data_IF_594528454560
#
_entry.id   IF_594528454560
#
_cell.length_a   1.000
_cell.length_b   1.000
_cell.length_c   1.000
_cell.angle_alpha   90.00
_cell.angle_beta   90.00
_cell.angle_gamma   90.00
#
_symmetry.space_group_name_H-M   'P 1'
#
loop_
_entity.id
_entity.type
_entity.pdbx_description
1 polymer ?
#
# COMPACT_ATOMS: atom_id res chain seq x y z
N UNK A 1 -0.79 -29.15 -47.08
CA UNK A 1 -0.55 -30.37 -46.55
C UNK A 1 0.37 -30.10 -45.69
N UNK A 2 0.07 -29.11 -44.61
CA UNK A 2 -0.94 -29.24 -43.62
C UNK A 2 -1.14 -30.66 -42.69
N UNK A 3 -0.64 -30.23 -41.91
CA UNK A 3 -1.55 -30.14 -40.29
C UNK A 3 -0.65 -30.20 -39.15
N UNK A 4 -1.03 -29.18 -38.47
CA UNK A 4 -0.73 -28.25 -37.34
C UNK A 4 -1.13 -28.95 -36.14
N UNK A 5 -1.12 -29.95 -35.44
CA UNK A 5 -1.71 -30.60 -34.10
C UNK A 5 -1.24 -29.91 -32.60
N UNK A 6 -1.28 -29.09 -32.57
CA UNK A 6 -0.67 -28.65 -31.27
C UNK A 6 -2.09 -28.11 -30.79
N UNK A 7 -2.74 -29.27 -30.12
CA UNK A 7 -3.79 -29.46 -29.52
C UNK A 7 -3.46 -28.84 -27.88
N UNK A 8 -4.23 -27.36 -27.61
CA UNK A 8 -4.36 -26.63 -26.63
C UNK A 8 -4.84 -27.37 -25.82
N UNK A 9 -4.63 -27.85 -24.77
CA UNK A 9 -5.53 -28.58 -23.67
C UNK A 9 -6.10 -27.80 -22.73
N UNK A 10 -7.36 -26.89 -23.03
CA UNK A 10 -8.02 -26.00 -22.61
C UNK A 10 -8.22 -26.07 -21.30
N UNK A 11 -7.37 -25.81 -20.18
CA UNK A 11 -7.62 -26.17 -19.05
C UNK A 11 -8.80 -25.63 -18.45
N UNK A 12 -9.56 -26.43 -17.73
CA UNK A 12 -10.57 -26.21 -17.47
C UNK A 12 -10.26 -24.92 -16.06
N UNK A 13 -10.46 -23.74 -16.35
CA UNK A 13 -10.52 -22.71 -15.11
C UNK A 13 -11.40 -22.58 -14.38
N UNK A 14 -11.38 -22.29 -13.12
CA UNK A 14 -12.07 -22.33 -11.93
C UNK A 14 -13.23 -21.30 -12.34
N UNK A 15 -14.53 -21.63 -12.55
CA UNK A 15 -15.05 -20.74 -12.55
C UNK A 15 -16.37 -19.96 -11.59
N UNK A 16 -16.31 -18.74 -11.20
CA UNK A 16 -17.34 -18.66 -9.51
C UNK A 16 -18.41 -17.74 -9.93
N UNK A 17 -19.48 -18.23 -10.65
CA UNK A 17 -20.43 -17.60 -11.13
C UNK A 17 -21.26 -16.97 -9.97
N UNK A 18 -21.70 -17.34 -8.95
CA UNK A 18 -22.33 -16.44 -8.32
C UNK A 18 -21.32 -15.55 -7.23
N UNK A 19 -20.27 -15.80 -7.28
CA UNK A 19 -19.54 -14.78 -6.86
C UNK A 19 -19.43 -13.49 -7.27
N UNK A 20 -19.21 -13.75 -8.62
CA UNK A 20 -18.79 -12.56 -10.06
C UNK A 20 -20.25 -11.65 -9.97
N UNK A 21 -21.54 -12.73 -10.26
CA UNK A 21 -22.93 -12.37 -9.82
C UNK A 21 -22.96 -11.33 -8.83
N UNK A 22 -22.30 -11.71 -7.91
CA UNK A 22 -22.46 -10.42 -6.71
C UNK A 22 -21.25 -9.45 -6.34
N UNK A 23 -20.51 -9.60 -7.34
CA UNK A 23 -19.63 -8.70 -7.42
C UNK A 23 -19.86 -7.42 -8.09
N UNK A 24 -20.38 -7.82 -9.26
CA UNK A 24 -20.70 -7.44 -10.16
C UNK A 24 -22.52 -6.80 -9.84
N UNK A 25 -23.16 -6.80 -9.18
CA UNK A 25 -24.27 -6.18 -8.63
C UNK A 25 -23.46 -4.90 -7.52
N UNK A 26 -22.41 -5.54 -6.70
CA UNK A 26 -21.69 -4.76 -5.76
C UNK A 26 -21.04 -3.80 -6.74
N UNK A 27 -20.52 -3.79 -7.68
CA UNK A 27 -19.85 -2.66 -8.25
C UNK A 27 -20.97 -1.66 -9.11
N UNK A 28 -21.97 -1.92 -9.48
CA UNK A 28 -23.29 -1.24 -9.95
C UNK A 28 -24.04 -0.38 -8.43
N UNK A 29 -24.59 -0.67 -7.83
CA UNK A 29 -24.45 -0.42 -6.83
C UNK A 29 -23.86 0.58 -5.96
N UNK A 30 -22.40 0.03 -6.12
CA UNK A 30 -21.23 1.87 -6.17
C UNK A 30 -21.03 2.63 -7.16
N UNK A 31 -21.71 2.77 -7.84
CA UNK A 31 -21.43 3.92 -8.76
C UNK A 31 -20.63 3.22 -10.35
N UNK A 32 -21.10 2.05 -10.27
CA UNK A 32 -19.84 1.19 -11.81
C UNK A 32 -18.35 1.23 -11.50
N UNK A 33 -17.99 2.05 -10.70
CA UNK A 33 -16.21 1.95 -10.17
C UNK A 33 -15.81 1.58 -8.70
N UNK A 34 -14.79 0.76 -8.32
CA UNK A 34 -14.88 0.47 -7.41
C UNK A 34 -13.18 0.37 -7.12
N UNK A 35 -13.13 -0.16 -5.67
CA UNK A 35 -11.84 0.03 -5.13
C UNK A 35 -11.37 -1.65 -4.24
N UNK A 36 -11.06 -2.45 -4.87
CA UNK A 36 -10.69 -3.81 -3.85
C UNK A 36 -9.97 -3.92 -2.75
N UNK A 37 -10.47 -4.45 -1.64
CA UNK A 37 -9.76 -4.85 -0.93
C UNK A 37 -9.72 -5.97 0.16
N UNK A 38 -8.86 -7.13 0.35
CA UNK A 38 -9.13 -8.05 1.09
C UNK A 38 -9.15 -7.40 2.68
N UNK A 39 -9.66 -8.65 3.79
CA UNK A 39 -9.57 -8.06 5.21
C UNK A 39 -9.29 -7.24 5.80
N UNK A 40 -7.52 -7.35 5.20
CA UNK A 40 -6.47 -6.08 5.53
C UNK A 40 -5.97 -5.09 4.50
N UNK A 41 -5.29 -5.89 3.53
CA UNK A 41 -4.84 -5.41 2.32
C UNK A 41 -4.99 -5.25 1.14
N UNK A 42 -5.07 -3.86 1.03
CA UNK A 42 -5.29 -3.71 -0.67
C UNK A 42 -4.48 -3.78 -1.68
N UNK A 43 -4.62 -4.03 -2.87
CA UNK A 43 -3.64 -4.51 -3.49
C UNK A 43 -2.86 -3.31 -4.61
N UNK A 44 -2.38 -2.65 -3.11
CA UNK A 44 -1.50 -0.84 -4.06
C UNK A 44 -0.13 -1.42 -4.69
N UNK A 45 0.45 -2.36 -4.34
CA UNK A 45 1.00 -2.89 -5.02
C UNK A 45 1.35 -3.77 -6.40
N UNK A 46 0.06 -4.23 -7.02
CA UNK A 46 -0.15 -4.56 -7.87
C UNK A 46 -0.71 -3.65 -8.98
N UNK A 47 -0.83 -1.99 -8.60
CA UNK A 47 -1.72 -0.77 -9.35
C UNK A 47 -0.71 -0.85 -11.14
N UNK A 48 0.44 -1.18 -10.98
CA UNK A 48 0.70 -1.69 -12.44
C UNK A 48 -0.14 -2.50 -13.51
N UNK A 49 -0.80 -3.51 -12.88
CA UNK A 49 -1.71 -4.68 -13.48
C UNK A 49 -2.79 -4.01 -13.97
N UNK A 50 -3.32 -2.96 -13.16
CA UNK A 50 -4.58 -2.49 -13.23
C UNK A 50 -4.83 -1.23 -14.74
N UNK A 51 -5.93 -1.18 -15.13
CA UNK A 51 -6.28 -0.78 -16.40
C UNK A 51 -5.80 0.64 -15.67
N UNK A 52 -5.18 1.23 -16.62
CA UNK A 52 -4.44 2.87 -17.03
C UNK A 52 -3.42 2.56 -15.43
N UNK A 53 -2.61 2.03 -14.94
CA UNK A 53 -2.31 1.81 -13.37
C UNK A 53 -2.49 2.08 -12.63
N UNK A 54 -4.07 1.83 -11.97
CA UNK A 54 -4.97 2.05 -11.59
C UNK A 54 -5.08 1.09 -10.66
N UNK A 55 -6.05 1.11 -9.41
CA UNK A 55 -6.91 0.59 -8.48
C UNK A 55 -8.30 0.62 -8.49
N UNK A 56 -8.46 0.83 -9.64
CA UNK A 56 -9.91 1.18 -10.23
C UNK A 56 -10.44 -0.15 -11.02
N UNK A 57 -11.12 -0.74 -10.13
CA UNK A 57 -11.89 -2.02 -11.30
C UNK A 57 -13.35 -1.61 -11.53
N UNK A 58 -14.08 -2.10 -12.63
CA UNK A 58 -15.35 -2.00 -13.12
C UNK A 58 -15.75 -3.29 -13.79
N UNK A 59 -14.80 -4.44 -13.14
CA UNK A 59 -15.37 -6.02 -13.67
C UNK A 59 -14.65 -6.93 -12.61
N UNK A 60 -15.50 -8.02 -12.65
CA UNK A 60 -14.77 -8.71 -11.69
C UNK A 60 -13.42 -9.31 -12.09
N UNK A 61 -12.76 -9.80 -12.99
CA UNK A 61 -12.11 -9.97 -14.11
C UNK A 61 -10.80 -9.15 -13.59
N UNK A 62 -11.05 -7.07 -13.47
CA UNK A 62 -10.13 -6.58 -13.04
C UNK A 62 -9.65 -6.97 -11.65
N UNK A 63 -10.80 -7.13 -10.79
CA UNK A 63 -10.50 -7.58 -9.15
C UNK A 63 -9.84 -8.76 -9.07
N UNK A 64 -10.05 -9.77 -9.72
CA UNK A 64 -9.52 -10.78 -9.48
C UNK A 64 -8.00 -10.70 -9.85
N UNK A 65 -7.49 -10.24 -11.13
CA UNK A 65 -6.05 -10.01 -11.65
C UNK A 65 -5.00 -8.99 -10.77
N UNK A 66 -5.96 -7.93 -10.32
CA UNK A 66 -5.36 -6.92 -9.21
C UNK A 66 -4.94 -7.64 -8.02
N UNK A 67 -6.00 -8.75 -7.69
CA UNK A 67 -5.57 -9.57 -5.97
C UNK A 67 -4.69 -10.33 -6.73
N UNK A 68 -4.47 -11.08 -7.65
CA UNK A 68 -3.75 -12.61 -7.59
C UNK A 68 -1.94 -11.77 -8.23
N UNK A 69 -2.24 -10.45 -8.72
CA UNK A 69 -0.91 -10.06 -9.05
C UNK A 69 -0.15 -9.13 -7.84
N UNK A 70 -1.03 -9.39 -6.19
CA UNK A 70 -0.49 -8.54 -5.64
C UNK A 70 0.16 -9.51 -4.44
N UNK A 71 1.34 -9.05 -3.78
CA UNK A 71 2.09 -9.64 -2.88
C UNK A 71 1.18 -9.25 -1.56
N UNK A 72 1.07 -8.06 -0.94
CA UNK A 72 0.40 -7.87 0.12
C UNK A 72 -1.11 -8.58 0.36
N UNK A 73 -1.31 -9.06 -0.93
CA UNK A 73 -2.88 -9.33 -1.09
C UNK A 73 -2.23 -11.24 -0.30
N UNK A 74 -1.44 -11.81 -1.17
CA UNK A 74 -0.99 -12.99 -1.06
C UNK A 74 -0.51 -13.13 0.86
N UNK A 75 0.07 -12.17 1.28
CA UNK A 75 0.30 -11.78 2.50
C UNK A 75 -0.70 -12.42 3.40
N UNK A 76 -1.61 -11.33 3.22
CA UNK A 76 -3.08 -11.42 3.70
C UNK A 76 -3.61 -12.93 4.07
N UNK A 77 -3.55 -13.88 2.68
CA UNK A 77 -3.99 -15.55 2.54
C UNK A 77 -3.46 -15.95 3.17
N UNK A 78 -1.96 -15.71 2.81
CA UNK A 78 -0.95 -16.87 3.52
C UNK A 78 -0.24 -16.52 5.26
N UNK A 79 -0.48 -15.31 5.78
CA UNK A 79 0.70 -15.03 6.54
C UNK A 79 0.19 -14.04 7.62
N UNK A 80 -0.87 -13.93 7.17
CA UNK A 80 -1.11 -12.75 8.21
C UNK A 80 -1.39 -12.91 9.68
N UNK A 81 -2.13 -13.92 10.05
CA UNK A 81 -2.05 -14.74 11.71
C UNK A 81 -0.96 -15.17 12.35
N UNK A 82 0.37 -15.24 10.90
CA UNK A 82 1.35 -15.90 11.72
C UNK A 82 2.52 -15.40 12.43
N UNK A 83 2.04 -14.41 12.90
CA UNK A 83 2.73 -13.09 13.86
C UNK A 83 2.09 -13.07 15.52
N UNK A 84 0.68 -13.80 15.28
CA UNK A 84 -0.20 -13.27 16.50
C UNK A 84 0.59 -14.90 17.59
N UNK A 85 0.83 -14.11 19.03
CA UNK A 85 1.33 -15.00 20.36
C UNK A 85 0.22 -15.78 20.53
N UNK A 86 -1.16 -15.85 20.04
CA UNK A 86 -2.06 -16.36 20.90
C UNK A 86 -3.11 -17.39 19.21
N UNK A 87 -2.08 -17.17 18.17
CA UNK A 87 -3.07 -18.16 17.46
C UNK A 87 -2.47 -19.45 17.22
N UNK A 88 -3.19 -20.46 17.51
CA UNK A 88 -3.27 -22.05 17.32
C UNK A 88 -4.36 -22.06 16.40
N UNK A 89 -4.10 -22.19 14.81
CA UNK A 89 -5.09 -21.87 13.99
C UNK A 89 -6.00 -20.98 13.57
N UNK A 90 -6.21 -20.42 12.04
CA UNK A 90 -7.30 -19.79 12.05
C UNK A 90 -8.49 -19.82 13.26
N UNK A 91 -8.82 -19.21 14.18
CA UNK A 91 -10.17 -19.10 14.64
C UNK A 91 -11.32 -19.60 13.88
N UNK A 92 -12.20 -20.63 15.12
CA UNK A 92 -13.78 -21.07 14.87
C UNK A 92 -14.31 -19.56 13.80
N UNK A 93 -14.47 -20.08 12.88
CA UNK A 93 -15.25 -18.64 11.86
C UNK A 93 -14.48 -17.51 11.18
N UNK A 94 -13.42 -18.00 11.17
CA UNK A 94 -12.51 -16.84 10.20
C UNK A 94 -12.49 -16.95 8.65
N UNK A 95 -13.19 -16.07 8.62
CA UNK A 95 -13.14 -16.13 6.28
C UNK A 95 -12.56 -14.94 6.49
N UNK A 96 -12.33 -15.28 5.20
CA UNK A 96 -11.77 -14.02 3.96
C UNK A 96 -12.98 -13.22 3.44
N UNK A 97 -12.86 -12.21 3.55
CA UNK A 97 -13.95 -10.72 3.01
C UNK A 97 -13.65 -10.07 1.86
N UNK A 98 -13.95 -10.00 0.72
CA UNK A 98 -14.06 -9.41 -0.69
C UNK A 98 -14.00 -8.04 -0.41
N UNK A 99 -13.65 -6.69 0.37
CA UNK A 99 -14.37 -5.26 0.57
C UNK A 99 -14.11 -4.38 -0.69
N UNK A 100 -15.41 -3.92 -1.38
CA UNK A 100 -15.40 -2.98 -2.30
C UNK A 100 -15.69 -1.91 -1.82
N UNK A 101 -14.84 -1.04 -1.92
CA UNK A 101 -15.26 0.28 -1.63
C UNK A 101 -15.75 1.23 -3.17
N UNK A 102 -16.01 2.44 -3.18
CA UNK A 102 -16.71 3.14 -4.20
C UNK A 102 -15.35 3.57 -4.97
N UNK A 103 -14.74 4.11 -5.62
CA UNK A 103 -13.61 4.57 -6.86
C UNK A 103 -14.22 5.59 -6.38
N UNK A 104 -13.48 6.52 -5.97
CA UNK A 104 -13.12 7.86 -5.78
C UNK A 104 -11.76 8.60 -6.31
N UNK A 105 -11.65 8.79 -7.69
CA UNK A 105 -10.73 9.47 -8.16
C UNK A 105 -10.29 10.89 -8.14
N UNK A 106 -11.46 12.02 -7.26
CA UNK A 106 -10.73 13.50 -6.68
C UNK A 106 -10.14 13.09 -5.15
N UNK A 107 -9.86 11.95 -4.76
CA UNK A 107 -9.00 12.25 -3.77
C UNK A 107 -7.40 12.39 -3.58
N UNK A 108 -6.81 12.68 -3.28
CA UNK A 108 -6.01 13.86 -3.28
C UNK A 108 -4.55 13.03 -2.24
N UNK A 109 -3.64 12.46 -2.30
CA UNK A 109 -2.32 11.48 -1.69
C UNK A 109 -2.25 12.94 -0.59
N UNK A 110 -2.00 13.75 -0.71
CA UNK A 110 -1.25 15.05 0.04
C UNK A 110 -2.57 15.15 1.48
N UNK A 111 -3.56 14.95 1.21
CA UNK A 111 -4.45 14.90 2.13
C UNK A 111 -4.99 13.30 3.02
N UNK A 112 -3.65 12.40 2.94
CA UNK A 112 -3.96 11.17 4.10
C UNK A 112 -3.01 11.32 5.06
N UNK A 113 -3.06 10.81 6.08
CA UNK A 113 -2.36 10.79 7.17
C UNK A 113 -2.81 9.30 7.94
N UNK A 114 -1.60 8.44 8.57
CA UNK A 114 -1.48 8.06 9.22
C UNK A 114 -1.24 8.55 10.68
N UNK A 115 -2.10 8.24 11.40
CA UNK A 115 -1.65 8.18 13.12
C UNK A 115 -1.46 7.07 13.74
N UNK A 116 -0.72 7.54 14.68
CA UNK A 116 -0.54 6.10 15.87
C UNK A 116 -0.70 6.57 17.08
N UNK A 117 -1.48 5.51 17.85
CA UNK A 117 -2.08 4.95 18.81
C UNK A 117 -1.65 4.12 19.72
N UNK A 118 -1.20 4.86 20.87
CA UNK A 118 -0.35 3.96 22.41
C UNK A 118 -1.19 4.20 23.62
N UNK A 119 -1.59 3.31 24.33
CA UNK A 119 -2.23 3.18 25.40
C UNK A 119 -3.53 4.17 25.11
N UNK A 120 -4.42 4.05 23.95
CA UNK A 120 -5.11 4.55 23.87
C UNK A 120 -5.23 6.02 24.00
N UNK A 121 -3.77 6.76 23.40
CA UNK A 121 -3.06 8.04 23.23
C UNK A 121 -2.81 8.04 21.61
N UNK A 122 -3.30 9.31 21.53
CA UNK A 122 -2.63 9.83 20.10
C UNK A 122 -1.38 10.03 19.98
N UNK A 123 -0.54 9.47 19.77
CA UNK A 123 1.07 10.02 19.69
C UNK A 123 1.97 10.54 18.40
N UNK A 124 1.56 10.36 17.62
CA UNK A 124 1.84 10.86 16.15
C UNK A 124 0.52 10.41 15.13
N UNK A 125 1.07 11.58 14.55
CA UNK A 125 0.97 11.80 12.91
C UNK A 125 1.54 11.80 11.48
N UNK A 126 1.55 11.38 10.90
CA UNK A 126 2.74 11.34 9.37
C UNK A 126 1.17 11.68 8.14
N UNK A 127 2.22 12.15 7.25
CA UNK A 127 1.91 12.30 5.87
C UNK A 127 2.27 10.82 5.35
N UNK A 128 0.80 10.35 4.62
CA UNK A 128 0.92 8.73 4.34
C UNK A 128 1.63 8.40 2.71
N UNK A 129 1.92 9.35 2.11
CA UNK A 129 2.75 9.44 1.13
C UNK A 129 4.04 10.05 0.72
N UNK A 130 4.63 9.48 1.63
CA UNK A 130 6.50 10.07 1.60
C UNK A 130 7.15 10.03 1.05
N UNK A 131 6.94 9.79 -0.45
CA UNK A 131 8.20 10.16 -1.54
C UNK A 131 7.91 11.70 -2.43
N UNK A 132 6.43 12.23 -2.20
CA UNK A 132 6.33 13.88 -2.54
C UNK A 132 6.30 14.65 -1.68
N UNK A 133 6.97 16.06 -1.85
CA UNK A 133 6.35 16.87 -0.92
C UNK A 133 5.63 17.59 -1.34
N UNK A 134 4.75 18.21 -0.84
CA UNK A 134 3.27 19.09 -0.93
C UNK A 134 3.21 20.12 -0.50
N UNK A 135 3.85 21.59 -1.01
CA UNK A 135 4.01 22.75 -0.19
C UNK A 135 3.00 23.45 0.57
N UNK A 136 1.50 22.56 0.43
CA UNK A 136 0.65 23.42 0.74
C UNK A 136 0.30 22.73 2.23
N UNK A 137 0.93 21.41 2.41
CA UNK A 137 0.77 21.21 3.75
C UNK A 137 1.58 21.95 4.88
N UNK A 138 2.71 22.94 4.56
CA UNK A 138 3.45 23.71 5.53
C UNK A 138 2.16 24.45 5.35
N UNK A 139 1.41 25.38 5.04
CA UNK A 139 0.72 26.26 5.79
C UNK A 139 -0.73 25.60 6.01
N UNK A 140 -0.96 24.35 6.25
CA UNK A 140 -2.10 23.13 6.74
C UNK A 140 -1.87 22.67 8.14
N UNK A 141 -0.83 22.25 8.37
CA UNK A 141 -0.41 21.52 9.27
C UNK A 141 -0.44 21.66 10.94
N UNK A 142 -1.17 22.74 11.04
CA UNK A 142 -1.42 22.82 12.51
C UNK A 142 -3.25 22.89 12.43
N UNK A 143 -4.06 23.20 11.47
CA UNK A 143 -5.05 23.15 10.72
C UNK A 143 -5.44 21.78 11.04
N UNK A 144 -4.68 20.85 10.43
CA UNK A 144 -4.58 19.24 10.22
C UNK A 144 -4.45 18.70 11.29
N UNK A 145 -3.32 18.67 12.62
CA UNK A 145 -2.79 18.49 13.87
C UNK A 145 -5.00 18.81 14.36
N UNK A 146 -4.76 20.01 14.11
CA UNK A 146 -6.29 20.39 15.38
C UNK A 146 -7.30 19.20 14.98
N UNK A 147 -7.61 18.93 13.90
CA UNK A 147 -8.51 18.34 13.08
C UNK A 147 -8.55 17.22 13.32
N UNK A 148 -7.47 16.44 12.93
CA UNK A 148 -6.74 14.51 13.14
C UNK A 148 -7.04 14.69 14.66
N UNK A 149 -6.41 15.46 15.80
CA UNK A 149 -6.43 15.28 16.87
C UNK A 149 -8.11 15.05 17.52
N UNK A 150 -9.25 16.28 17.26
CA UNK A 150 -10.06 16.39 17.68
C UNK A 150 -11.17 15.12 17.34
N UNK A 151 -10.71 14.71 15.73
CA UNK A 151 -11.86 13.65 15.42
C UNK A 151 -11.39 12.10 15.98
N UNK A 152 -10.20 12.22 16.18
CA UNK A 152 -9.44 10.95 17.12
C UNK A 152 -9.87 11.32 18.47
N UNK A 153 -9.99 11.88 19.20
CA UNK A 153 -10.69 12.06 20.90
C UNK A 153 -12.06 12.20 21.01
N UNK A 154 -12.76 12.64 20.16
CA UNK A 154 -14.30 12.32 19.85
C UNK A 154 -15.05 11.49 19.27
N UNK A 155 -14.21 10.44 18.30
CA UNK A 155 -14.58 9.25 17.43
C UNK A 155 -13.92 8.30 17.82
N UNK A 156 -12.33 8.51 17.36
CA UNK A 156 -11.70 7.10 17.48
C UNK A 156 -11.57 6.70 18.48
N UNK A 157 -11.32 7.24 19.21
CA UNK A 157 -10.29 6.80 20.68
C UNK A 157 -12.22 6.28 21.93
N UNK A 158 -13.11 6.88 21.64
CA UNK A 158 -14.10 6.11 22.88
C UNK A 158 -14.87 4.68 22.20
N UNK A 159 -14.61 4.55 20.80
CA UNK A 159 -15.20 3.27 20.14
C UNK A 159 -14.49 2.08 19.85
N UNK A 160 -13.05 2.33 19.56
CA UNK A 160 -12.41 1.63 19.29
C UNK A 160 -11.55 0.91 20.19
N UNK A 161 -11.45 -0.72 20.25
CA UNK A 161 -11.58 -1.49 20.74
C UNK A 161 -10.29 -1.95 21.68
N UNK A 162 -8.93 -1.37 20.59
CA UNK A 162 -7.18 -1.72 20.87
C UNK A 162 -6.85 -0.42 21.43
N UNK A 163 -6.00 -0.86 22.65
CA UNK A 163 -4.98 0.22 23.10
C UNK A 163 -4.13 0.67 22.39
N UNK A 164 -3.32 0.21 21.62
CA UNK A 164 -2.39 0.12 20.60
C UNK A 164 -2.70 -0.24 19.07
N UNK A 165 -2.81 0.57 18.11
CA UNK A 165 -3.22 0.62 16.95
C UNK A 165 -2.13 2.09 15.76
N UNK A 166 -2.72 1.71 14.85
CA UNK A 166 -2.33 2.76 13.46
C UNK A 166 -3.87 2.90 13.35
N UNK A 167 -3.95 3.99 12.38
CA UNK A 167 -5.50 4.31 11.55
C UNK A 167 -4.53 5.32 10.75
N UNK A 168 -5.23 5.10 9.14
CA UNK A 168 -5.52 5.81 8.52
C UNK A 168 -6.30 7.04 8.10
N UNK A 169 -6.13 8.04 7.70
CA UNK A 169 -7.08 9.44 7.68
C UNK A 169 -7.06 10.17 6.04
N UNK A 170 -8.68 10.53 5.61
CA UNK A 170 -8.14 11.17 4.80
C UNK A 170 -9.18 12.76 5.23
N UNK A 171 -8.44 13.99 5.06
CA UNK A 171 -9.24 15.41 5.20
C UNK A 171 -9.38 15.85 3.72
N UNK A 172 -10.91 15.74 3.79
CA UNK A 172 -11.98 16.82 3.31
C UNK A 172 -11.66 18.02 2.63
N UNK A 173 -11.93 18.82 1.83
CA UNK A 173 -11.43 20.21 1.68
C UNK A 173 -11.93 21.01 2.37
N UNK A 174 -13.72 20.45 2.98
CA UNK A 174 -13.80 20.76 3.98
C UNK A 174 -14.13 20.79 5.16
N UNK A 175 -12.64 20.58 5.37
CA UNK A 175 -12.55 20.22 7.09
C UNK A 175 -12.72 18.56 8.06
N UNK A 176 -13.99 18.06 6.97
CA UNK A 176 -14.13 16.65 7.49
C UNK A 176 -13.17 15.70 7.58
N UNK A 177 -13.26 14.86 8.77
CA UNK A 177 -11.63 13.45 8.72
C UNK A 177 -12.78 12.37 8.64
N UNK A 178 -12.15 11.34 7.88
CA UNK A 178 -12.85 10.10 7.37
C UNK A 178 -11.38 9.06 7.75
N UNK A 179 -12.28 8.27 8.30
CA UNK A 179 -11.20 7.20 8.85
C UNK A 179 -11.01 6.00 6.88
N UNK A 180 -10.13 5.80 6.81
CA UNK A 180 -9.35 4.89 5.78
C UNK A 180 -9.22 3.11 5.77
N UNK A 181 -8.59 3.22 7.01
CA UNK A 181 -8.32 2.21 7.49
C UNK A 181 -7.85 2.03 9.17
N UNK A 182 -8.08 0.64 9.66
CA UNK A 182 -7.10 0.48 10.74
C UNK A 182 -6.15 -0.72 10.35
N UNK A 183 -4.58 -0.36 11.24
CA UNK A 183 -3.37 -1.46 11.16
C UNK A 183 -3.31 -1.68 12.69
N UNK A 184 -2.71 -3.50 12.87
CA UNK A 184 -1.66 -3.35 14.28
C UNK A 184 -0.76 -2.29 14.60
N UNK A 185 -0.04 -1.85 15.67
CA UNK A 185 1.30 -1.34 16.25
C UNK A 185 1.99 -2.08 15.65
N UNK A 186 3.17 -2.11 15.12
CA UNK A 186 3.77 -2.37 14.74
C UNK A 186 3.65 -3.70 13.52
N UNK A 187 4.04 -5.02 13.64
CA UNK A 187 3.91 -6.24 12.70
C UNK A 187 4.51 -5.61 11.26
N UNK A 188 3.42 -5.57 10.11
CA UNK A 188 4.00 -5.67 8.63
C UNK A 188 3.63 -3.65 8.61
N UNK A 189 3.26 -3.26 9.70
CA UNK A 189 2.90 -2.17 9.37
C UNK A 189 4.00 -1.19 9.30
N UNK A 190 4.39 -1.06 8.05
CA UNK A 190 4.84 0.46 7.70
C UNK A 190 5.01 2.32 8.74
N UNK A 191 5.65 1.98 9.75
CA UNK A 191 6.20 3.51 10.01
C UNK A 191 5.98 4.81 9.68
N UNK A 192 6.43 4.73 8.40
CA UNK A 192 6.50 5.66 7.40
C UNK A 192 7.22 6.76 7.59
N UNK A 193 7.05 7.88 8.15
CA UNK A 193 7.99 9.00 8.78
C UNK A 193 8.61 9.11 9.77
N UNK A 194 8.31 7.74 11.11
CA UNK A 194 8.37 7.23 12.10
C UNK A 194 9.50 6.26 11.79
N UNK A 195 10.17 5.96 13.03
CA UNK A 195 10.60 4.84 13.25
C UNK A 195 9.80 4.55 14.55
N UNK A 196 9.86 3.16 14.76
CA UNK A 196 9.20 2.50 15.44
C UNK A 196 9.53 2.68 17.30
N UNK A 197 10.77 2.81 17.37
CA UNK A 197 11.57 3.28 18.89
C UNK A 197 11.21 4.80 18.85
N UNK A 198 11.13 5.64 18.26
CA UNK A 198 10.33 7.07 18.76
C UNK A 198 9.23 6.82 18.84
N UNK A 199 8.35 6.07 18.49
CA UNK A 199 6.87 6.18 18.60
C UNK A 199 6.80 5.08 20.43
N UNK A 200 7.53 3.98 20.56
CA UNK A 200 7.63 3.36 21.77
C UNK A 200 8.33 4.38 23.34
N UNK A 201 9.01 5.71 22.83
CA UNK A 201 9.25 6.47 23.96
C UNK A 201 8.10 6.93 25.09
N UNK A 202 8.41 6.51 26.31
CA UNK A 202 7.16 6.68 27.62
C UNK A 202 7.22 8.17 27.66
N UNK A 203 8.54 8.55 27.60
CA UNK A 203 8.91 10.20 27.94
C UNK A 203 7.80 11.67 27.20
N UNK A 204 7.48 11.18 26.12
CA UNK A 204 6.55 12.37 25.25
C UNK A 204 5.65 12.39 26.24
N UNK A 205 4.72 11.69 26.97
CA UNK A 205 3.77 11.35 27.26
C UNK A 205 3.42 11.98 28.80
N UNK A 206 4.70 11.74 29.18
CA UNK A 206 4.55 12.21 30.45
C UNK A 206 5.47 13.86 30.92
N UNK A 207 5.83 14.19 29.66
CA UNK A 207 6.79 15.89 29.58
C UNK A 207 5.79 16.40 28.90
N UNK A 208 4.69 16.04 28.58
CA UNK A 208 3.23 17.20 28.07
C UNK A 208 3.58 17.75 26.77
N UNK A 209 4.52 17.04 25.94
CA UNK A 209 4.66 17.40 24.51
C UNK A 209 3.54 16.85 23.86
N UNK A 210 3.36 17.58 23.05
CA UNK A 210 2.05 17.71 21.83
C UNK A 210 2.23 16.47 21.24
N UNK A 211 0.71 16.05 20.06
CA UNK A 211 1.12 15.06 19.12
C UNK A 211 2.23 15.13 18.19
N UNK A 212 3.13 14.67 18.12
CA UNK A 212 4.29 15.23 16.87
C UNK A 212 3.40 14.89 15.56
N UNK A 213 3.68 15.69 14.39
CA UNK A 213 2.86 16.23 13.49
C UNK A 213 4.44 16.31 12.95
N UNK A 214 4.57 14.73 11.30
CA UNK A 214 5.35 14.71 10.64
C UNK A 214 4.82 14.81 9.15
N UNK A 215 5.85 15.88 8.64
CA UNK A 215 5.48 16.25 6.46
C UNK A 215 6.69 15.82 6.38
N UNK A 216 6.87 15.83 4.65
CA UNK A 216 7.56 16.07 3.97
C UNK A 216 7.96 17.98 4.03
N UNK A 217 8.97 18.10 4.26
CA UNK A 217 9.06 19.56 4.80
C UNK A 217 10.12 20.17 3.30
N UNK A 218 10.59 19.40 2.47
CA UNK A 218 11.45 20.14 1.28
C UNK A 218 11.23 18.66 0.26
N UNK A 219 11.44 19.53 -1.24
CA UNK A 219 11.99 18.78 -2.49
C UNK A 219 13.04 18.28 -2.10
N UNK A 220 13.23 16.58 -1.80
CA UNK A 220 14.25 15.75 -1.83
C UNK A 220 14.09 15.25 -3.54
N UNK A 221 15.34 14.63 -3.94
CA UNK A 221 15.43 14.04 -5.22
C UNK A 221 14.65 12.75 -4.96
N UNK A 222 15.18 11.32 -5.90
CA UNK A 222 14.52 10.47 -5.92
C UNK A 222 14.28 9.84 -4.36
N UNK A 223 12.98 9.84 -3.93
CA UNK A 223 12.69 8.69 -2.77
C UNK A 223 12.45 7.59 -2.78
N UNK A 224 13.39 6.47 -2.43
CA UNK A 224 12.52 5.20 -2.53
C UNK A 224 10.75 5.23 -2.43
N UNK A 225 9.85 4.10 -3.33
CA UNK A 225 8.74 3.98 -3.37
C UNK A 225 8.06 3.07 -2.28
N UNK A 226 7.17 3.46 -1.56
CA UNK A 226 6.51 2.66 -0.35
C UNK A 226 5.81 1.33 -1.41
N UNK A 227 6.87 0.99 -2.30
CA UNK A 227 6.10 0.16 -3.17
C UNK A 227 6.91 -1.62 -3.56
N UNK A 228 6.10 -2.20 -2.28
CA UNK A 228 7.01 -3.87 -2.21
C UNK A 228 7.33 -4.75 -3.40
N UNK A 229 6.96 -4.33 -4.38
CA UNK A 229 7.28 -5.36 -5.35
C UNK A 229 7.91 -4.11 -6.31
N UNK A 230 8.85 -4.99 -7.19
CA UNK A 230 9.83 -4.58 -8.36
C UNK A 230 9.80 -5.79 -8.87
N UNK A 231 9.99 -5.18 -10.34
CA UNK A 231 9.63 -6.28 -11.37
C UNK A 231 11.12 -7.21 -11.52
N UNK A 232 10.35 -8.63 -11.68
CA UNK A 232 11.10 -9.67 -11.53
C UNK A 232 12.31 -9.67 -11.89
N UNK A 233 12.59 -9.25 -13.46
CA UNK A 233 13.80 -8.67 -14.04
C UNK A 233 14.86 -8.27 -12.57
N UNK A 234 14.34 -7.15 -11.88
CA UNK A 234 15.62 -6.45 -11.12
C UNK A 234 15.60 -7.25 -9.91
N UNK A 235 15.37 -8.08 -9.78
CA UNK A 235 16.12 -9.53 -8.74
C UNK A 235 16.62 -10.49 -9.28
N UNK A 236 16.67 -10.92 -10.44
CA UNK A 236 17.11 -12.24 -11.21
C UNK A 236 18.55 -11.53 -11.49
N UNK A 237 19.45 -11.93 -10.73
CA UNK A 237 20.81 -11.80 -11.42
C UNK A 237 21.05 -12.80 -11.78
N UNK A 238 20.57 -14.41 -12.05
CA UNK A 238 20.69 -15.56 -12.55
C UNK A 238 21.60 -15.17 -13.97
N UNK A 239 22.58 -16.26 -14.00
CA UNK A 239 23.29 -16.51 -16.07
C UNK A 239 22.25 -16.34 -16.64
N UNK A 240 21.94 -15.46 -17.65
CA UNK A 240 20.96 -15.39 -18.67
C UNK A 240 20.12 -14.37 -18.21
N UNK A 241 20.05 -13.63 -17.00
CA UNK A 241 18.95 -12.60 -16.65
C UNK A 241 19.58 -11.64 -17.46
N UNK A 242 18.53 -10.64 -17.29
CA UNK A 242 18.53 -9.24 -17.64
C UNK A 242 19.96 -8.29 -17.51
N UNK A 243 20.25 -8.35 -15.79
CA UNK A 243 21.49 -7.94 -15.72
C UNK A 243 22.77 -8.83 -16.05
N UNK A 244 22.89 -9.84 -16.03
CA UNK A 244 23.53 -10.72 -16.46
C UNK A 244 24.32 -10.03 -17.93
N UNK A 245 23.05 -10.19 -18.91
CA UNK A 245 23.25 -9.51 -19.94
C UNK A 245 23.97 -8.28 -20.26
N UNK A 246 23.30 -7.15 -19.24
CA UNK A 246 23.81 -5.99 -19.47
C UNK A 246 25.21 -5.97 -18.90
N UNK A 247 25.37 -6.69 -17.89
CA UNK A 247 27.14 -6.43 -17.11
C UNK A 247 28.13 -7.37 -18.17
N UNK A 248 27.48 -8.07 -18.89
CA UNK A 248 28.22 -8.35 -19.62
C UNK A 248 28.75 -7.83 -20.72
N UNK A 249 27.71 -6.81 -21.46
CA UNK A 249 27.44 -6.38 -22.74
C UNK A 249 28.77 -4.87 -21.93
N UNK A 250 28.05 -4.22 -20.67
CA UNK A 250 29.54 -3.11 -20.28
C UNK A 250 30.36 -3.76 -19.81
N UNK A 251 31.02 -4.83 -19.47
CA UNK A 251 32.46 -5.48 -19.29
C UNK A 251 32.74 -5.52 -20.82
N UNK A 252 32.03 -5.74 -22.19
CA UNK A 252 32.83 -6.00 -23.27
C UNK A 252 33.04 -4.22 -23.94
N UNK A 253 31.93 -3.33 -23.43
CA UNK A 253 32.24 -2.07 -23.88
C UNK A 253 33.47 -1.07 -23.47
N UNK A 254 33.64 -1.59 -21.66
CA UNK A 254 35.01 -1.32 -21.30
C UNK A 254 35.99 -1.97 -21.62
N UNK A 255 36.26 -2.76 -21.77
CA UNK A 255 37.75 -3.37 -23.13
C UNK A 255 37.91 -3.12 -24.09
N UNK A 256 36.53 -2.51 -24.72
CA UNK A 256 36.95 -1.80 -25.80
C UNK A 256 37.50 -0.33 -26.16
N UNK A 257 36.66 0.06 -25.27
CA UNK A 257 37.10 1.76 -24.83
C UNK A 257 38.62 1.45 -24.12
N UNK A 258 39.07 0.53 -23.30
CA UNK A 258 40.57 0.67 -22.91
C UNK A 258 41.36 0.10 -24.08
N UNK A 259 41.08 -0.26 -25.23
CA UNK A 259 41.55 -0.34 -25.83
C UNK A 259 41.37 0.29 -27.46
N UNK A 260 40.72 1.37 -27.42
CA UNK A 260 40.50 1.70 -28.34
C UNK A 260 41.93 3.47 -27.75
N UNK A 261 42.59 3.57 -28.89
CA UNK A 261 43.32 4.75 -28.77
C UNK A 261 42.81 6.02 -28.75
N UNK A 262 43.31 7.40 -28.23
CA UNK A 262 42.80 8.35 -27.92
C UNK A 262 42.83 9.30 -29.48
N UNK A 263 41.71 8.71 -30.36
CA UNK A 263 41.22 9.66 -31.07
C UNK A 263 41.07 10.99 -31.09
N UNK A 264 42.13 12.05 -30.57
CA UNK A 264 41.87 13.73 -30.50
C UNK A 264 43.14 13.76 -30.26
N UNK A 265 44.05 14.67 -31.14
CA UNK A 265 45.13 15.35 -31.55
C UNK A 265 44.75 15.68 -33.08
#
# INVERSE_FOLDING_TARGET
>A
DDDDDDDSQATDLPSFPELESAVQESIAALGGAVFPKLNWSAPKDAASMGAGGTLRCTTFAEIALLLKSSDCVAHDLCHALGSCSDSTSPAPGFEFQLALRKWCGSLRPEMEFRCFVRGRRLVGICQREVTTFYPVLLGKKDELDLLIAGFFEEVVRPQFGSDDYTFDVYVTGGGRVKVLDFNPWGAYTLPLLFEWEELEGSGRAENGEGVEFKIVESQCGVRPGLKTAVPFDYLDMGEGSGWDQFLRRADEELRWQAQAPEAGA
#
